data_IF_441497329407
#
_entry.id   IF_441497329407
#
_cell.length_a   1.000
_cell.length_b   1.000
_cell.length_c   1.000
_cell.angle_alpha   90.00
_cell.angle_beta   90.00
_cell.angle_gamma   90.00
#
_symmetry.space_group_name_H-M   'P 1'
#
loop_
_entity.id
_entity.type
_entity.pdbx_description
1 polymer ?
#
# COMPACT_ATOMS: atom_id res chain seq x y z
N UNK A 1 -27.92 37.68 -7.34
CA UNK A 1 -26.72 38.32 -7.07
C UNK A 1 -26.06 37.76 -5.52
N UNK A 2 -25.25 36.74 -5.30
CA UNK A 2 -24.92 36.48 -3.94
C UNK A 2 -23.55 36.86 -3.83
N UNK A 3 -23.88 37.74 -2.61
CA UNK A 3 -22.50 38.23 -1.80
C UNK A 3 -21.62 37.30 -0.96
N UNK A 4 -20.53 36.71 -1.50
CA UNK A 4 -19.27 36.37 -0.67
C UNK A 4 -18.72 36.96 0.09
N UNK A 5 -18.85 36.76 1.62
CA UNK A 5 -18.27 37.17 3.08
C UNK A 5 -16.58 36.55 2.98
N UNK A 6 -15.75 37.66 2.64
CA UNK A 6 -14.40 37.19 3.01
C UNK A 6 -14.00 36.99 4.31
N UNK A 7 -13.82 35.87 4.72
CA UNK A 7 -13.38 35.57 6.13
C UNK A 7 -11.47 35.75 6.46
N UNK A 8 -10.91 37.29 6.87
CA UNK A 8 -9.48 37.55 7.25
C UNK A 8 -8.70 37.01 7.63
N UNK A 9 -7.60 36.79 7.17
CA UNK A 9 -6.45 36.16 7.23
C UNK A 9 -5.96 37.18 8.47
N UNK A 10 -5.66 35.92 9.49
CA UNK A 10 -4.28 36.72 10.95
C UNK A 10 -2.87 36.13 10.23
N UNK A 11 -2.21 37.09 10.44
CA UNK A 11 -0.89 36.81 9.87
C UNK A 11 -0.25 37.26 11.37
N UNK A 12 0.03 36.64 12.52
CA UNK A 12 1.51 37.34 12.97
C UNK A 12 2.44 36.81 13.34
N UNK A 13 3.18 37.74 13.25
CA UNK A 13 5.01 37.71 12.98
C UNK A 13 4.87 38.40 14.74
N UNK A 14 5.85 37.64 15.22
CA UNK A 14 7.03 37.98 15.89
C UNK A 14 7.86 37.24 17.15
N UNK A 15 9.11 37.55 17.53
CA UNK A 15 10.00 36.47 18.20
C UNK A 15 10.12 36.77 19.75
N UNK A 16 11.41 36.32 19.83
CA UNK A 16 12.52 36.47 21.16
C UNK A 16 11.49 35.62 22.25
N UNK A 17 12.07 35.28 23.16
CA UNK A 17 13.90 35.20 24.23
C UNK A 17 14.06 33.27 24.11
N UNK A 18 15.27 33.20 24.80
CA UNK A 18 16.43 33.85 25.50
C UNK A 18 17.76 33.29 25.33
N UNK A 19 18.29 33.81 25.35
CA UNK A 19 20.43 33.05 25.57
C UNK A 19 20.67 32.06 26.82
N UNK A 20 21.19 31.43 26.79
CA UNK A 20 22.17 31.26 27.92
C UNK A 20 23.21 30.54 27.40
N UNK A 21 24.55 31.24 27.50
CA UNK A 21 25.59 30.75 27.28
C UNK A 21 26.28 30.10 28.38
N UNK A 22 27.21 29.50 28.03
CA UNK A 22 27.45 28.74 28.91
C UNK A 22 29.11 27.64 28.01
N UNK A 23 30.28 29.10 27.81
CA UNK A 23 31.28 28.46 26.95
C UNK A 23 32.32 27.61 28.49
N UNK A 24 32.83 26.73 28.12
CA UNK A 24 33.95 25.97 28.52
C UNK A 24 34.85 25.45 28.25
N UNK A 25 35.95 25.27 27.70
CA UNK A 25 36.73 24.49 26.85
C UNK A 25 37.33 23.63 27.52
N UNK A 26 37.50 22.43 26.95
CA UNK A 26 38.37 21.46 27.14
C UNK A 26 38.15 20.07 26.10
N UNK A 27 38.90 19.70 25.12
CA UNK A 27 39.08 18.46 24.56
C UNK A 27 37.88 17.32 24.59
N UNK A 28 37.14 18.03 22.74
CA UNK A 28 36.61 16.74 22.91
C UNK A 28 37.08 15.95 21.91
N UNK A 29 37.13 14.40 22.08
CA UNK A 29 37.20 13.29 21.39
C UNK A 29 36.17 13.33 20.13
N UNK A 30 36.61 12.98 18.96
CA UNK A 30 36.04 12.44 17.67
C UNK A 30 34.83 11.44 18.31
N UNK A 31 33.39 11.59 18.02
CA UNK A 31 32.30 11.05 18.11
C UNK A 31 33.10 10.11 17.59
N UNK A 32 32.49 8.39 18.45
CA UNK A 32 32.55 7.27 17.86
C UNK A 32 31.36 7.91 17.05
N UNK A 33 31.57 6.41 15.41
CA UNK A 33 30.59 6.22 14.15
C UNK A 33 29.27 6.36 15.28
N UNK A 34 28.51 6.59 15.02
CA UNK A 34 26.91 6.62 15.61
C UNK A 34 26.63 5.46 14.96
N UNK A 35 26.25 4.78 15.43
CA UNK A 35 25.33 3.39 14.81
C UNK A 35 24.56 3.74 14.68
N UNK A 36 23.36 4.47 13.31
CA UNK A 36 22.34 4.47 13.08
C UNK A 36 21.40 3.05 13.82
N UNK A 37 20.97 3.39 15.11
CA UNK A 37 19.97 2.02 15.26
C UNK A 37 18.81 2.38 14.32
N UNK A 38 18.75 1.61 13.36
CA UNK A 38 17.64 0.94 12.84
C UNK A 38 16.82 0.31 13.64
N UNK A 39 15.79 1.69 14.34
CA UNK A 39 14.72 1.33 14.99
C UNK A 39 13.41 0.13 14.11
N UNK A 40 14.10 -0.93 14.51
CA UNK A 40 12.75 -1.99 13.82
C UNK A 40 11.66 -1.57 14.83
N UNK A 41 10.80 -0.85 14.54
CA UNK A 41 9.39 -0.83 15.53
C UNK A 41 9.01 -1.90 15.62
N UNK A 42 8.71 -2.26 16.95
CA UNK A 42 7.99 -3.78 16.74
C UNK A 42 6.24 -3.55 16.40
N UNK A 43 5.74 -4.09 15.56
CA UNK A 43 4.42 -4.27 15.48
C UNK A 43 3.44 -5.39 15.95
N UNK A 44 2.99 -5.19 16.94
CA UNK A 44 2.17 -6.08 17.70
C UNK A 44 1.06 -6.68 16.60
N UNK A 45 0.94 -7.75 16.92
CA UNK A 45 0.16 -9.17 16.48
C UNK A 45 -0.44 -9.46 17.73
N UNK A 46 -2.01 -9.62 18.18
CA UNK A 46 -2.33 -9.75 19.21
C UNK A 46 -1.77 -11.63 19.72
N UNK A 47 -0.95 -12.09 19.40
CA UNK A 47 -0.17 -12.98 19.59
C UNK A 47 1.38 -13.11 20.07
N UNK A 48 1.57 -12.34 18.75
CA UNK A 48 3.36 -12.47 18.32
C UNK A 48 3.35 -10.64 17.74
N UNK A 49 4.98 -10.71 17.81
CA UNK A 49 5.39 -9.18 17.21
C UNK A 49 5.90 -9.97 15.91
N UNK A 50 5.79 -9.22 14.93
CA UNK A 50 6.88 -9.57 13.59
C UNK A 50 7.42 -8.06 13.76
N UNK A 51 8.82 -8.33 13.41
CA UNK A 51 10.02 -7.67 13.54
C UNK A 51 10.38 -7.71 12.05
N UNK A 52 10.37 -6.71 11.40
CA UNK A 52 11.44 -6.91 10.16
C UNK A 52 13.31 -6.24 11.19
N UNK A 53 13.83 -7.11 10.61
CA UNK A 53 15.39 -6.96 10.74
C UNK A 53 15.77 -5.89 10.35
N UNK A 54 17.53 -5.13 11.01
CA UNK A 54 17.75 -3.84 10.13
C UNK A 54 18.33 -3.55 8.64
N UNK A 55 18.52 -4.97 8.23
CA UNK A 55 18.62 -5.29 6.67
C UNK A 55 17.68 -5.77 5.77
N UNK A 56 16.26 -6.04 6.71
CA UNK A 56 15.49 -6.35 6.21
C UNK A 56 15.09 -7.84 5.27
N UNK A 57 16.21 -8.34 5.59
CA UNK A 57 16.76 -9.95 4.81
C UNK A 57 16.05 -10.80 6.17
N UNK A 58 15.53 -10.43 7.08
CA UNK A 58 14.88 -11.28 7.89
C UNK A 58 13.15 -11.01 8.80
N UNK A 59 12.62 -11.65 9.01
CA UNK A 59 11.35 -11.26 10.04
C UNK A 59 11.66 -12.75 11.15
N UNK A 60 11.72 -11.30 12.26
CA UNK A 60 11.96 -11.85 13.37
C UNK A 60 10.40 -11.61 13.72
N UNK A 61 10.24 -13.50 14.62
CA UNK A 61 8.27 -13.13 14.76
C UNK A 61 8.81 -13.83 16.33
N UNK A 62 7.83 -13.07 16.98
CA UNK A 62 8.03 -13.34 18.67
C UNK A 62 6.67 -13.41 19.13
N UNK A 63 6.01 -14.84 19.18
CA UNK A 63 4.55 -14.94 19.80
C UNK A 63 4.97 -15.93 21.04
N UNK A 64 4.10 -15.22 21.88
CA UNK A 64 3.25 -15.99 23.06
C UNK A 64 3.09 -17.58 22.99
N UNK A 65 3.25 -18.64 23.41
CA UNK A 65 2.80 -19.84 23.49
C UNK A 65 2.63 -20.47 24.73
N UNK A 66 1.69 -20.26 25.64
CA UNK A 66 1.72 -20.02 26.61
C UNK A 66 2.26 -19.18 27.85
N UNK A 67 2.92 -19.75 28.90
CA UNK A 67 4.28 -18.95 29.89
C UNK A 67 5.14 -18.71 28.50
N UNK A 68 5.49 -19.31 27.63
CA UNK A 68 6.51 -19.14 27.19
C UNK A 68 7.12 -17.94 25.79
N UNK A 69 7.97 -17.29 25.46
CA UNK A 69 7.60 -16.53 24.39
C UNK A 69 8.89 -17.30 23.31
N UNK A 70 8.66 -17.66 22.22
CA UNK A 70 8.60 -18.48 21.06
C UNK A 70 9.41 -17.13 19.88
N UNK A 71 10.75 -17.25 19.61
CA UNK A 71 11.29 -16.35 18.59
C UNK A 71 11.40 -17.13 17.34
N UNK A 72 10.90 -16.84 16.21
CA UNK A 72 10.97 -17.62 14.84
C UNK A 72 11.39 -16.81 13.80
N UNK A 73 12.82 -17.15 13.32
CA UNK A 73 13.31 -16.48 12.39
C UNK A 73 13.09 -17.15 10.61
N UNK A 74 11.80 -16.18 9.79
CA UNK A 74 11.54 -15.78 8.89
C UNK A 74 13.16 -15.57 8.06
N UNK A 75 13.92 -16.28 7.22
CA UNK A 75 14.81 -16.15 6.65
C UNK A 75 14.54 -15.63 5.20
N UNK A 76 14.60 -14.63 4.80
CA UNK A 76 14.53 -14.11 3.70
C UNK A 76 16.05 -13.95 2.73
N UNK A 77 15.84 -14.63 1.25
CA UNK A 77 17.53 -14.35 0.70
C UNK A 77 17.69 -13.08 0.20
N UNK A 78 16.89 -11.83 0.52
CA UNK A 78 17.29 -10.12 -0.25
C UNK A 78 16.70 -9.20 0.96
N UNK A 79 17.56 -8.29 0.77
CA UNK A 79 16.95 -6.66 1.18
C UNK A 79 15.48 -6.38 0.74
N UNK A 80 15.38 -6.88 -0.40
CA UNK A 80 14.59 -5.88 -1.23
C UNK A 80 13.11 -6.82 -1.71
N UNK A 81 13.18 -7.55 -0.86
CA UNK A 81 12.18 -8.26 -0.81
C UNK A 81 10.93 -6.80 -0.74
N UNK A 82 9.85 -6.56 -1.37
CA UNK A 82 8.60 -5.94 -0.91
C UNK A 82 7.61 -6.46 0.04
N UNK A 83 7.75 -6.15 1.08
CA UNK A 83 7.00 -6.25 2.07
C UNK A 83 5.84 -5.54 2.70
N UNK A 84 5.26 -5.78 3.35
CA UNK A 84 4.23 -4.67 4.09
C UNK A 84 3.62 -5.54 5.52
N UNK A 85 3.47 -4.44 6.68
CA UNK A 85 2.46 -5.19 7.52
C UNK A 85 0.79 -4.31 6.75
N UNK A 86 0.06 -5.75 6.94
CA UNK A 86 -1.56 -5.26 6.86
C UNK A 86 -2.31 -4.12 7.39
N UNK A 87 -2.86 -3.07 6.60
CA UNK A 87 -3.49 -1.96 7.03
C UNK A 87 -4.45 -2.20 8.51
N UNK A 88 -4.80 -3.40 9.07
CA UNK A 88 -5.06 -3.93 10.85
C UNK A 88 -4.10 -3.76 11.50
N UNK A 89 -3.11 -4.14 10.86
CA UNK A 89 -1.51 -4.89 11.72
C UNK A 89 -1.56 -5.73 12.51
N UNK A 90 -2.15 -6.42 11.76
CA UNK A 90 -2.58 -8.13 12.22
C UNK A 90 -1.14 -8.91 11.42
N UNK A 91 -0.95 -8.89 10.14
CA UNK A 91 -0.40 -9.85 9.30
C UNK A 91 0.68 -9.19 8.59
N UNK A 92 1.84 -9.61 8.88
CA UNK A 92 3.19 -9.49 7.56
C UNK A 92 2.98 -10.15 6.50
N UNK A 93 3.15 -9.87 5.35
CA UNK A 93 2.74 -9.69 3.92
C UNK A 93 4.13 -9.89 3.27
N UNK A 94 5.16 -11.41 2.96
CA UNK A 94 6.48 -10.93 2.34
C UNK A 94 6.42 -11.85 0.84
N UNK A 95 6.40 -10.50 -0.09
CA UNK A 95 6.66 -11.05 -2.02
C UNK A 95 7.88 -11.69 -2.17
N UNK A 96 8.06 -13.01 -2.02
CA UNK A 96 9.58 -13.50 -2.38
C UNK A 96 10.50 -12.88 -4.04
N UNK A 97 11.80 -12.66 -3.78
CA UNK A 97 12.55 -12.98 -4.58
C UNK A 97 12.08 -12.97 -6.20
N UNK A 98 11.37 -13.86 -6.06
CA UNK A 98 11.08 -14.29 -8.32
C UNK A 98 9.41 -13.57 -8.07
N UNK A 99 8.99 -13.20 -6.98
CA UNK A 99 7.80 -12.42 -7.10
C UNK A 99 6.65 -13.54 -7.11
N UNK A 100 6.97 -14.61 -7.30
CA UNK A 100 5.81 -15.99 -7.23
C UNK A 100 5.82 -16.42 -6.25
N UNK A 101 5.91 -15.88 -5.00
CA UNK A 101 5.60 -16.76 -4.00
C UNK A 101 5.03 -15.37 -2.79
N UNK A 102 3.87 -15.45 -2.46
CA UNK A 102 3.67 -14.72 -1.07
C UNK A 102 3.62 -15.28 0.18
N UNK A 103 4.45 -14.94 0.83
CA UNK A 103 4.30 -15.51 2.44
C UNK A 103 3.37 -14.72 3.28
N UNK A 104 2.51 -15.42 4.53
CA UNK A 104 1.75 -14.35 5.14
C UNK A 104 1.88 -14.94 5.96
N UNK A 105 2.33 -14.07 7.58
CA UNK A 105 2.23 -14.45 8.97
C UNK A 105 1.54 -13.18 9.86
N UNK A 106 0.50 -14.55 10.94
CA UNK A 106 -0.30 -13.49 11.82
C UNK A 106 1.01 -13.85 13.27
N UNK A 107 1.95 -14.20 13.00
CA UNK A 107 3.36 -14.61 14.13
C UNK A 107 2.83 -16.02 14.71
N UNK A 108 1.13 -16.47 14.86
CA UNK A 108 1.16 -17.79 14.87
C UNK A 108 1.48 -18.81 14.31
N UNK A 109 0.68 -18.18 13.01
CA UNK A 109 0.52 -19.49 11.96
C UNK A 109 1.53 -18.51 10.22
N UNK A 110 2.13 -19.60 9.83
CA UNK A 110 2.74 -19.11 8.41
C UNK A 110 2.51 -19.99 7.45
N UNK A 111 1.62 -19.52 6.32
CA UNK A 111 1.48 -19.94 5.12
C UNK A 111 2.04 -19.31 3.75
N UNK A 112 2.01 -19.52 2.61
CA UNK A 112 2.62 -19.64 1.68
C UNK A 112 1.56 -19.34 0.04
N UNK A 113 1.81 -18.82 -0.34
CA UNK A 113 0.83 -18.74 -1.53
C UNK A 113 1.25 -18.53 -2.79
N UNK A 114 1.85 -19.68 -3.93
CA UNK A 114 2.05 -19.62 -5.10
C UNK A 114 1.18 -18.94 -5.84
N UNK A 115 1.62 -17.46 -6.73
CA UNK A 115 1.57 -17.22 -7.63
C UNK A 115 1.26 -17.04 -8.87
N UNK A 116 0.40 -16.79 -9.85
CA UNK A 116 0.75 -17.71 -11.29
C UNK A 116 1.73 -17.40 -12.20
N UNK A 117 2.33 -15.97 -12.13
CA UNK A 117 3.23 -15.20 -12.45
C UNK A 117 3.92 -14.62 -11.57
N UNK A 118 5.33 -13.42 -11.93
CA UNK A 118 5.55 -13.07 -11.28
C UNK A 118 5.28 -11.55 -10.79
N UNK A 119 5.38 -10.54 -9.51
CA UNK A 119 4.63 -9.55 -9.49
C UNK A 119 6.05 -9.11 -8.69
N UNK A 120 6.22 -7.30 -8.44
CA UNK A 120 6.89 -6.63 -8.19
C UNK A 120 6.66 -5.52 -7.22
N UNK A 121 5.46 -5.21 -6.98
CA UNK A 121 5.05 -4.65 -6.14
C UNK A 121 3.22 -4.91 -5.40
N UNK A 122 3.13 -4.44 -4.54
CA UNK A 122 2.34 -4.90 -3.23
C UNK A 122 1.17 -3.87 -2.43
N UNK A 123 0.29 -3.77 -1.62
CA UNK A 123 -0.23 -3.26 -1.38
C UNK A 123 -1.97 -3.81 -0.88
N UNK A 124 -1.47 -3.42 0.48
CA UNK A 124 -2.43 -3.80 1.90
C UNK A 124 -4.11 -3.31 1.28
N UNK A 125 -4.95 -4.50 1.58
CA UNK A 125 -6.69 -3.52 1.61
C UNK A 125 -6.43 -2.49 3.26
N UNK A 126 -7.80 -2.30 3.28
CA UNK A 126 -8.24 -1.25 4.50
C UNK A 126 -8.22 -2.20 5.33
N UNK A 127 -8.89 -3.32 5.51
CA UNK A 127 -9.04 -4.03 6.74
C UNK A 127 -8.11 -5.23 6.80
N UNK A 128 -6.76 -4.94 6.04
CA UNK A 128 -6.01 -6.45 5.85
C UNK A 128 -6.27 -7.42 5.94
N UNK A 129 -7.28 -7.99 5.09
CA UNK A 129 -7.67 -8.85 4.33
C UNK A 129 -7.05 -9.66 2.81
N UNK A 130 -6.96 -8.50 2.61
CA UNK A 130 -6.26 -8.35 1.01
C UNK A 130 -4.69 -8.02 0.86
N UNK A 131 -4.50 -8.11 -0.46
CA UNK A 131 -3.44 -7.82 -0.67
C UNK A 131 -3.55 -7.84 -2.62
N UNK A 132 -3.36 -6.33 -2.95
CA UNK A 132 -3.21 -6.20 -4.61
C UNK A 132 -1.58 -6.40 -4.46
N UNK A 133 -1.07 -6.55 -5.81
CA UNK A 133 -0.16 -7.15 -6.40
C UNK A 133 0.32 -6.26 -7.98
N UNK A 134 1.06 -5.85 -8.05
CA UNK A 134 1.23 -5.79 -9.45
C UNK A 134 2.54 -6.03 -10.50
N UNK A 135 2.55 -6.06 -11.78
CA UNK A 135 4.35 -6.21 -12.28
C UNK A 135 5.00 -5.07 -12.30
N UNK A 136 6.21 -5.66 -12.26
CA UNK A 136 7.41 -4.58 -12.47
C UNK A 136 7.32 -3.93 -14.05
N UNK A 137 7.89 -2.21 -13.47
CA UNK A 137 7.75 -1.80 -14.50
C UNK A 137 8.59 -1.85 -16.09
N UNK A 138 9.42 -2.20 -16.11
CA UNK A 138 9.95 -2.89 -17.77
C UNK A 138 10.66 -4.09 -16.77
N UNK A 139 10.54 -4.92 -18.35
CA UNK A 139 10.86 -6.75 -18.04
C UNK A 139 10.57 -7.79 -18.79
N UNK A 140 10.93 -8.42 -19.88
CA UNK A 140 10.89 -9.59 -19.77
C UNK A 140 10.92 -10.45 -18.74
N UNK A 141 10.03 -10.84 -17.84
CA UNK A 141 10.30 -11.47 -16.59
C UNK A 141 10.53 -13.12 -17.11
N UNK A 142 11.98 -12.90 -17.64
CA UNK A 142 12.59 -14.14 -17.98
C UNK A 142 11.26 -14.64 -19.45
N UNK A 143 11.33 -16.22 -19.17
CA UNK A 143 11.03 -16.50 -20.51
C UNK A 143 9.31 -16.82 -20.65
N UNK A 144 8.92 -15.54 -19.55
CA UNK A 144 7.29 -15.53 -19.49
C UNK A 144 6.56 -13.97 -19.88
N UNK A 145 5.86 -14.00 -20.89
CA UNK A 145 5.30 -13.02 -21.33
C UNK A 145 3.80 -12.82 -20.37
N UNK A 146 4.20 -11.18 -19.99
CA UNK A 146 3.68 -11.01 -18.66
C UNK A 146 2.53 -9.24 -19.54
N UNK A 147 1.51 -9.68 -18.45
CA UNK A 147 0.35 -8.12 -19.32
C UNK A 147 0.68 -6.92 -18.37
N UNK A 148 1.70 -6.31 -18.80
CA UNK A 148 2.15 -5.13 -17.46
C UNK A 148 1.03 -4.11 -17.39
N UNK A 149 -0.17 -4.50 -17.86
CA UNK A 149 -1.41 -3.67 -17.52
C UNK A 149 -2.45 -4.67 -16.25
N UNK A 150 -1.90 -5.61 -16.10
CA UNK A 150 -2.55 -6.44 -15.21
C UNK A 150 -2.00 -6.45 -13.60
N UNK A 151 -3.28 -6.30 -12.48
CA UNK A 151 -3.07 -6.30 -11.31
C UNK A 151 -3.60 -7.82 -10.28
N UNK A 152 -3.53 -8.05 -9.38
CA UNK A 152 -3.84 -9.27 -8.88
C UNK A 152 -4.41 -8.80 -7.67
N UNK A 153 -5.31 -9.38 -7.08
CA UNK A 153 -5.73 -9.07 -5.92
C UNK A 153 -5.98 -10.94 -5.07
N UNK A 154 -5.16 -10.90 -4.15
CA UNK A 154 -5.22 -11.98 -3.13
C UNK A 154 -5.75 -11.87 -1.66
N UNK A 155 -6.80 -12.92 -1.77
CA UNK A 155 -7.48 -12.60 -0.43
C UNK A 155 -6.98 -13.43 0.72
N UNK A 156 -6.43 -13.05 1.49
CA UNK A 156 -5.54 -13.51 2.43
C UNK A 156 -5.98 -14.26 3.76
N UNK A 157 -7.49 -14.94 3.20
CA UNK A 157 -7.62 -15.85 4.20
C UNK A 157 -8.50 -17.40 3.39
N UNK A 158 -7.77 -16.77 1.48
CA UNK A 158 -8.24 -18.35 0.87
C UNK A 158 -6.90 -18.68 1.09
N UNK A 159 -7.22 -20.17 0.42
CA UNK A 159 -5.67 -21.12 0.13
C UNK A 159 -5.35 -19.96 -1.72
N UNK A 160 -4.34 -20.97 -1.95
CA UNK A 160 -3.79 -20.65 -2.92
C UNK A 160 -4.66 -21.77 -4.22
N UNK A 161 -4.98 -21.30 -5.55
CA UNK A 161 -5.43 -21.81 -6.59
C UNK A 161 -6.55 -20.81 -7.30
N UNK A 162 -7.76 -22.05 -8.23
CA UNK A 162 -8.56 -21.71 -8.57
C UNK A 162 -9.47 -20.15 -7.92
N UNK A 163 -9.52 -19.28 -8.54
CA UNK A 163 -9.79 -17.73 -7.99
C UNK A 163 -8.74 -17.16 -7.26
N UNK A 164 -7.94 -17.74 -6.39
CA UNK A 164 -6.84 -16.69 -5.80
C UNK A 164 -5.39 -16.79 -6.33
N UNK A 165 -4.67 -15.75 -6.33
CA UNK A 165 -5.62 -14.42 -6.69
C UNK A 165 -6.24 -14.52 -7.85
N UNK A 166 -7.36 -13.18 -8.15
CA UNK A 166 -7.99 -12.64 -8.64
C UNK A 166 -7.05 -11.94 -9.45
N UNK A 167 -7.50 -12.41 -11.13
CA UNK A 167 -5.98 -11.08 -11.58
C UNK A 167 -7.11 -10.34 -11.96
N UNK A 168 -6.97 -9.08 -12.67
CA UNK A 168 -7.59 -7.90 -13.23
C UNK A 168 -7.08 -7.22 -14.38
N UNK A 169 -7.20 -7.24 -15.78
CA UNK A 169 -6.37 -6.11 -16.73
C UNK A 169 -7.35 -4.88 -16.26
N UNK A 170 -6.13 -3.65 -16.06
CA UNK A 170 -6.32 -2.56 -15.96
C UNK A 170 -5.89 -1.51 -17.41
N UNK A 171 -6.86 -1.38 -18.68
CA UNK A 171 -6.57 -1.39 -19.96
C UNK A 171 -5.80 0.02 -20.36
N UNK A 172 -4.66 0.07 -20.29
CA UNK A 172 -3.77 1.25 -20.62
C UNK A 172 -3.19 2.17 -19.21
N UNK A 173 -3.50 1.17 -18.73
CA UNK A 173 -2.34 1.83 -16.97
C UNK A 173 -1.05 2.23 -17.29
N UNK A 174 -0.24 0.97 -18.50
CA UNK A 174 1.13 1.02 -19.12
C UNK A 174 2.08 1.45 -18.39
N UNK A 175 1.96 1.77 -16.88
CA UNK A 175 3.50 1.35 -16.12
C UNK A 175 2.64 0.86 -14.24
N UNK A 176 3.63 0.03 -14.70
CA UNK A 176 3.80 -0.04 -12.84
C UNK A 176 2.93 0.61 -11.73
N UNK A 177 2.16 0.88 -11.21
CA UNK A 177 1.61 1.94 -10.02
C UNK A 177 2.69 1.98 -9.11
N UNK A 178 2.54 3.52 -8.93
CA UNK A 178 3.54 4.22 -7.92
C UNK A 178 2.90 4.18 -6.47
N UNK A 179 1.47 4.28 -6.71
CA UNK A 179 0.65 3.67 -5.39
C UNK A 179 -0.36 3.10 -5.77
N UNK A 180 -0.93 2.21 -5.22
CA UNK A 180 -2.63 1.51 -4.98
C UNK A 180 -2.78 0.76 -3.38
N UNK A 181 -4.20 1.13 -3.55
CA UNK A 181 -4.75 0.98 -2.44
C UNK A 181 -6.30 0.19 -2.68
N UNK A 182 -6.61 -0.85 -2.04
CA UNK A 182 -7.78 -1.89 -1.57
C UNK A 182 -8.77 -1.33 -0.31
N UNK A 183 -9.83 -0.89 -0.86
CA UNK A 183 -10.86 -0.94 0.11
C UNK A 183 -11.07 -2.06 0.98
N UNK A 184 -11.53 -1.95 2.19
CA UNK A 184 -12.46 -2.56 2.72
C UNK A 184 -13.75 -3.34 1.44
N UNK A 185 -14.43 -4.39 2.05
CA UNK A 185 -15.27 -5.02 1.26
C UNK A 185 -16.53 -3.90 1.28
N UNK A 186 -17.45 -3.41 -0.09
CA UNK A 186 -18.12 -2.92 0.11
C UNK A 186 -19.43 -3.23 -0.21
N UNK A 187 -20.69 -3.36 0.44
CA UNK A 187 -21.56 -3.86 -0.26
C UNK A 187 -22.28 -3.78 -1.41
N UNK A 188 -22.49 -4.40 -2.81
CA UNK A 188 -23.17 -4.09 -3.68
C UNK A 188 -24.21 -5.02 -3.80
N UNK A 189 -25.32 -5.11 -5.01
CA UNK A 189 -26.22 -6.19 -5.56
C UNK A 189 -26.17 -7.35 -5.52
N UNK A 190 -25.11 -7.73 -5.56
CA UNK A 190 -24.44 -9.02 -6.13
C UNK A 190 -23.12 -9.54 -5.06
N UNK A 191 -22.95 -9.12 -4.10
CA UNK A 191 -22.37 -8.97 -3.01
C UNK A 191 -21.42 -8.32 -2.62
N UNK A 192 -20.29 -8.98 -1.76
CA UNK A 192 -19.31 -7.85 -1.38
C UNK A 192 -18.10 -7.64 -2.13
N UNK A 193 -17.53 -6.31 -2.26
CA UNK A 193 -16.60 -5.83 -3.63
C UNK A 193 -15.77 -5.25 -2.95
N UNK A 194 -14.62 -5.56 -3.50
CA UNK A 194 -13.38 -5.03 -3.34
C UNK A 194 -12.75 -3.70 -4.76
N UNK A 195 -12.74 -2.62 -4.19
CA UNK A 195 -12.09 -1.77 -5.45
C UNK A 195 -10.69 -1.56 -4.63
N UNK A 196 -9.97 -1.68 -5.83
CA UNK A 196 -8.12 -0.95 -6.22
C UNK A 196 -8.43 0.21 -6.78
N UNK A 197 -7.67 0.90 -6.26
CA UNK A 197 -7.14 2.12 -7.32
C UNK A 197 -5.67 1.96 -7.53
N UNK A 198 -5.00 2.27 -8.14
CA UNK A 198 -3.59 2.17 -8.57
C UNK A 198 -3.11 3.66 -9.68
N UNK A 199 -2.52 4.32 -8.61
CA UNK A 199 -1.75 5.50 -9.64
C UNK A 199 -0.16 5.16 -10.34
N UNK A 200 -0.50 6.04 -11.43
CA UNK A 200 0.85 5.88 -12.32
C UNK A 200 0.62 7.35 -12.48
N UNK A 201 2.06 7.83 -13.34
CA UNK A 201 2.58 8.99 -13.56
C UNK A 201 1.08 9.25 -14.82
N UNK A 202 0.53 10.23 -14.25
CA UNK A 202 -1.14 10.63 -15.26
C UNK A 202 -2.05 10.31 -15.56
N UNK A 203 -2.19 9.04 -14.56
CA UNK A 203 -3.60 8.10 -14.81
C UNK A 203 -3.42 7.64 -13.53
N UNK A 204 -5.11 6.92 -13.34
CA UNK A 204 -5.22 6.39 -12.17
C UNK A 204 -6.46 5.06 -12.82
N UNK A 205 -5.90 3.39 -12.41
CA UNK A 205 -6.37 2.88 -13.05
C UNK A 205 -7.66 2.08 -11.89
N UNK A 206 -8.94 1.87 -11.73
CA UNK A 206 -10.09 1.29 -11.03
C UNK A 206 -9.96 -0.23 -11.43
N UNK A 207 -9.91 -1.02 -10.42
CA UNK A 207 -10.33 -2.20 -10.30
C UNK A 207 -11.74 -1.98 -9.31
N UNK A 208 -12.91 -2.95 -9.83
CA UNK A 208 -13.74 -3.56 -9.15
C UNK A 208 -13.62 -5.35 -8.56
N UNK A 209 -13.18 -5.56 -7.97
CA UNK A 209 -13.52 -7.13 -7.81
C UNK A 209 -15.03 -7.98 -7.16
N UNK A 210 -15.26 -8.43 -8.14
CA UNK A 210 -16.84 -8.73 -7.46
C UNK A 210 -16.92 -10.45 -6.36
N UNK A 211 -17.52 -10.69 -5.91
CA UNK A 211 -17.38 -11.92 -5.10
C UNK A 211 -17.17 -13.17 -6.28
N UNK A 212 -17.83 -12.92 -7.70
CA UNK A 212 -17.87 -14.50 -8.56
C UNK A 212 -16.43 -13.93 -9.10
N UNK A 213 -15.56 -13.84 -8.96
CA UNK A 213 -13.98 -13.34 -8.98
C UNK A 213 -14.00 -12.94 -10.62
N UNK A 214 -15.21 -12.12 -11.07
CA UNK A 214 -15.07 -11.39 -12.34
C UNK A 214 -14.36 -9.68 -11.43
N UNK A 215 -14.29 -9.38 -12.90
CA UNK A 215 -13.19 -7.91 -12.49
C UNK A 215 -13.99 -6.83 -13.43
N UNK A 216 -14.52 -5.75 -13.36
CA UNK A 216 -14.37 -4.53 -14.15
C UNK A 216 -13.36 -3.38 -13.86
N UNK A 217 -12.47 -2.92 -15.05
CA UNK A 217 -11.48 -2.04 -14.61
C UNK A 217 -11.77 -1.15 -15.81
N UNK A 218 -11.03 0.02 -15.05
CA UNK A 218 -11.25 1.04 -16.03
C UNK A 218 -9.97 1.86 -15.52
N UNK A 219 -9.21 2.72 -16.68
CA UNK A 219 -8.32 3.70 -16.29
C UNK A 219 -8.80 5.33 -16.91
N UNK A 220 -8.31 6.12 -16.43
CA UNK A 220 -8.81 7.44 -16.44
C UNK A 220 -7.36 8.23 -16.58
N UNK A 221 -6.72 9.01 -17.27
CA UNK A 221 -6.04 9.24 -17.72
C UNK A 221 -6.25 10.94 -17.09
N UNK A 222 -5.02 11.53 -15.94
CA UNK A 222 -5.26 12.86 -14.98
C UNK A 222 -4.33 13.78 -15.91
N UNK A 223 -5.27 14.69 -16.54
CA UNK A 223 -4.47 15.91 -16.88
C UNK A 223 -5.17 17.45 -16.37
N UNK A 224 -4.28 18.28 -16.21
CA UNK A 224 -4.72 19.74 -16.63
C UNK A 224 -4.73 20.58 -17.69
N UNK A 225 -5.49 21.64 -17.76
CA UNK A 225 -5.47 22.53 -19.39
C UNK A 225 -4.16 22.89 -18.85
N UNK A 226 -3.02 23.10 -18.26
CA UNK A 226 -1.69 23.66 -17.95
C UNK A 226 -0.78 22.39 -18.31
N UNK A 227 -1.10 21.29 -17.62
CA UNK A 227 -0.18 20.20 -17.66
C UNK A 227 -1.03 19.22 -18.06
N UNK A 228 0.15 18.18 -18.84
CA UNK A 228 0.00 16.77 -19.57
C UNK A 228 0.09 15.98 -18.90
N UNK A 229 0.66 15.94 -17.68
CA UNK A 229 0.22 15.23 -16.72
C UNK A 229 0.28 15.56 -15.22
N UNK A 230 -0.80 14.85 -14.46
CA UNK A 230 -0.83 14.92 -12.77
C UNK A 230 -0.36 13.95 -11.89
N UNK A 231 0.06 14.14 -11.34
CA UNK A 231 0.38 12.80 -9.97
C UNK A 231 -0.57 13.27 -8.48
N UNK A 232 -1.54 12.50 -8.83
CA UNK A 232 -2.43 13.01 -7.47
C UNK A 232 -0.74 13.12 -6.21
N UNK A 233 -1.33 14.21 -5.11
CA UNK A 233 -0.76 14.07 -4.25
C UNK A 233 -1.35 13.35 -2.61
N UNK A 234 -2.25 13.43 -2.98
CA UNK A 234 -3.75 12.29 -2.05
C UNK A 234 -4.92 12.03 -2.74
N UNK A 235 -5.28 10.65 -2.15
CA UNK A 235 -6.27 9.85 -2.28
C UNK A 235 -7.38 9.77 -1.43
N UNK A 236 -8.84 10.48 -1.15
CA UNK A 236 -9.93 9.85 -0.53
C UNK A 236 -10.90 9.01 -1.13
N UNK A 237 -11.12 7.70 -0.50
CA UNK A 237 -12.06 6.69 -0.85
C UNK A 237 -13.35 6.81 0.29
N UNK A 238 -14.73 6.70 -0.30
CA UNK A 238 -15.84 7.09 0.32
C UNK A 238 -16.55 5.87 0.02
N UNK A 239 -16.07 4.42 0.45
CA UNK A 239 -17.65 3.72 0.02
C UNK A 239 -18.92 3.71 0.86
N UNK A 240 -19.79 3.20 0.31
CA UNK A 240 -21.14 3.20 0.61
C UNK A 240 -21.80 2.19 -0.12
N UNK A 241 -23.03 1.72 0.61
CA UNK A 241 -23.61 0.50 -0.28
C UNK A 241 -24.19 0.82 -1.93
N UNK A 242 -23.59 -0.21 -2.49
CA UNK A 242 -23.87 0.11 -3.86
C UNK A 242 -22.96 1.47 -4.59
N UNK A 243 -22.08 2.11 -4.65
CA UNK A 243 -21.89 3.41 -4.44
C UNK A 243 -20.29 3.80 -3.95
N UNK A 244 -19.25 3.64 -4.68
CA UNK A 244 -17.48 4.48 -4.44
C UNK A 244 -17.51 5.34 -4.57
N UNK A 245 -17.23 6.36 -3.94
CA UNK A 245 -16.75 7.96 -4.30
C UNK A 245 -14.82 7.90 -3.88
N UNK A 246 -14.42 8.44 -5.19
CA UNK A 246 -13.11 8.75 -5.31
C UNK A 246 -12.53 9.94 -5.48
N UNK A 247 -11.72 10.45 -4.26
CA UNK A 247 -11.44 11.99 -4.54
C UNK A 247 -10.06 12.05 -4.51
N UNK A 248 -9.42 12.67 -6.06
CA UNK A 248 -8.14 12.53 -6.12
C UNK A 248 -7.65 14.35 -6.21
N UNK A 249 -6.65 14.51 -4.94
CA UNK A 249 -6.17 15.70 -4.87
C UNK A 249 -4.46 15.77 -5.55
N UNK A 250 -4.27 17.02 -6.47
CA UNK A 250 -3.15 17.25 -6.83
C UNK A 250 -2.35 17.89 -6.22
N UNK A 251 -0.44 17.23 -6.28
CA UNK A 251 -0.34 18.55 -5.62
C UNK A 251 0.16 19.79 -6.78
N UNK A 252 0.29 21.16 -5.71
CA UNK A 252 -0.01 22.22 -6.85
C UNK A 252 -0.82 22.55 -7.67
N UNK A 253 -2.39 21.78 -7.23
CA UNK A 253 -3.54 22.61 -8.11
C UNK A 253 -4.42 22.28 -6.81
N UNK A 254 -5.62 23.03 -7.13
CA UNK A 254 -6.79 23.68 -6.36
C UNK A 254 -8.02 22.93 -6.62
N UNK A 255 -7.53 22.26 -7.23
CA UNK A 255 -8.31 21.13 -8.26
C UNK A 255 -8.71 19.93 -7.42
N UNK A 256 -9.78 19.41 -7.45
CA UNK A 256 -10.30 17.84 -6.63
C UNK A 256 -10.94 17.10 -7.88
N UNK A 257 -9.98 15.78 -8.47
CA UNK A 257 -10.92 15.22 -9.63
C UNK A 257 -11.95 14.09 -8.28
N UNK A 258 -13.25 14.26 -8.73
CA UNK A 258 -13.92 13.37 -8.42
C UNK A 258 -13.98 12.11 -9.13
N UNK A 259 -14.36 10.74 -9.09
CA UNK A 259 -14.61 9.61 -9.85
C UNK A 259 -15.53 8.95 -8.61
N UNK A 260 -17.35 8.85 -9.82
CA UNK A 260 -18.11 8.37 -8.87
C UNK A 260 -18.47 6.98 -9.76
N UNK A 261 -18.48 5.33 -8.82
CA UNK A 261 -18.58 4.21 -9.22
C UNK A 261 -19.87 3.61 -9.10
N UNK A 262 -20.93 4.07 -9.77
CA UNK A 262 -21.69 3.18 -9.44
C UNK A 262 -21.39 1.39 -9.67
N UNK A 263 -21.79 0.69 -7.94
CA UNK A 263 -21.60 -0.66 -7.99
C UNK A 263 -22.59 -1.68 -8.25
N UNK A 264 -24.06 -1.07 -8.55
CA UNK A 264 -25.43 -1.65 -9.17
C UNK A 264 -25.64 -0.91 -9.96
N UNK A 265 -25.03 -1.52 -11.74
CA UNK A 265 -25.32 -1.50 -12.74
C UNK A 265 -26.95 -1.66 -12.80
N UNK A 266 -27.79 -0.75 -13.32
CA UNK A 266 -28.88 -1.09 -13.82
C UNK A 266 -29.13 -2.30 -14.51
#
# INVERSE_FOLDING_TARGET
>A
MPRFRELSRRRRSGPEWLLVLGTMLAGCPTPPPVAESVHSQPLAVTAGIVLANADGKRLDILAAHGAELVVRHLDHPRADADRLITADGKRAVLLDKTGRVLTVTDAVTIKTIALPTEFAGLASSDDGLAVALWHPQQGSLGTTLVNSDEVALVDLDKPAGKGNPVLATLPSLGKAPLRARVTAPVDAADGKHRILWAETQGRVGIADFTPAGTVRGLTVPLSAQTQSAITPSRAVVRASAGKVDLYLIASGLNDVVHIAIDLNPA
#
